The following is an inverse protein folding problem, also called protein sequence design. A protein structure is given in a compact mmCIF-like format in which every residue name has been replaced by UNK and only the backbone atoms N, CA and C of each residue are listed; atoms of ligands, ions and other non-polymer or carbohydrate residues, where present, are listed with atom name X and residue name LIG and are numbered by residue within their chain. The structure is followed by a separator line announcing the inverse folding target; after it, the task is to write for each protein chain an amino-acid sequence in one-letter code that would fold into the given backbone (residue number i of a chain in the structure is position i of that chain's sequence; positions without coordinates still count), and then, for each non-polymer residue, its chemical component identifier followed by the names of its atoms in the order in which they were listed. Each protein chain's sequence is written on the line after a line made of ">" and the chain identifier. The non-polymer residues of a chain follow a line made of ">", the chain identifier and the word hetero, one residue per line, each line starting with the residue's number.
data_IF_192860708983
#
_entry.id   IF_192860708983
#
_cell.length_a   1.000
_cell.length_b   1.000
_cell.length_c   1.000
_cell.angle_alpha   90.00
_cell.angle_beta   90.00
_cell.angle_gamma   90.00
#
_symmetry.space_group_name_H-M   'P 1'
#
loop_
_entity.id
_entity.type
_entity.pdbx_description
1 polymer ?
#
# COMPACT_ATOMS: atom_id res chain seq x y z
N UNK A 1 -15.47 23.10 7.29
CA UNK A 1 -14.84 24.05 6.85
C UNK A 1 -13.83 24.11 5.56
N UNK A 2 -14.10 23.74 4.72
CA UNK A 2 -13.91 23.72 3.03
C UNK A 2 -11.99 24.58 3.22
N UNK A 3 -10.97 23.92 2.75
CA UNK A 3 -9.75 24.46 2.67
C UNK A 3 -9.86 24.72 1.75
N UNK A 4 -9.02 25.90 1.33
CA UNK A 4 -9.74 26.76 -0.33
C UNK A 4 -8.50 27.05 -0.45
N UNK A 5 -7.49 26.11 -0.33
CA UNK A 5 -6.02 26.78 -1.01
C UNK A 5 -4.97 25.55 -1.79
N UNK A 6 -4.89 25.27 -2.41
CA UNK A 6 -3.37 24.08 -2.70
C UNK A 6 -1.89 24.57 -2.04
N UNK A 7 -2.06 25.78 -1.11
CA UNK A 7 -1.15 26.24 -1.01
C UNK A 7 -0.89 25.71 0.72
N UNK A 8 -2.14 25.27 1.96
CA UNK A 8 -2.21 25.16 3.07
C UNK A 8 -2.81 23.32 2.89
N UNK A 9 -1.85 22.76 3.08
CA UNK A 9 -1.92 21.35 3.11
C UNK A 9 -1.62 20.79 4.72
N UNK A 10 -2.31 21.68 5.67
CA UNK A 10 -2.34 21.40 7.27
C UNK A 10 -3.94 22.29 7.40
N UNK A 11 -4.32 21.27 8.78
CA UNK A 11 -5.83 22.47 9.31
C UNK A 11 -5.23 22.18 10.45
N UNK A 12 -5.47 23.40 11.02
CA UNK A 12 -5.68 23.05 12.51
C UNK A 12 -6.63 22.94 13.00
N UNK A 13 -7.39 22.77 14.37
CA UNK A 13 -8.25 22.08 15.18
C UNK A 13 -8.10 22.49 16.57
N UNK A 14 -8.50 23.33 16.58
CA UNK A 14 -8.54 23.76 18.28
C UNK A 14 -9.67 23.08 19.07
N UNK A 15 -9.11 22.01 19.98
CA UNK A 15 -10.37 21.65 20.78
C UNK A 15 -11.19 22.35 21.99
N UNK A 16 -12.54 22.09 22.35
CA UNK A 16 -13.00 22.81 22.91
C UNK A 16 -12.29 22.60 24.65
N UNK A 17 -11.93 21.90 24.83
CA UNK A 17 -10.92 21.85 25.84
C UNK A 17 -10.17 21.05 26.03
N UNK A 18 -8.40 21.46 26.13
CA UNK A 18 -7.34 21.15 26.05
C UNK A 18 -7.56 19.29 26.51
N UNK A 19 -6.63 19.04 25.65
CA UNK A 19 -6.47 17.03 26.44
C UNK A 19 -5.43 17.09 27.65
N UNK A 20 -6.08 16.08 28.81
CA UNK A 20 -4.49 16.17 29.65
C UNK A 20 -4.07 15.32 29.64
N UNK A 21 -2.46 14.55 30.14
CA UNK A 21 -2.04 13.48 30.08
C UNK A 21 -2.36 12.57 30.35
N UNK A 22 -2.63 11.22 29.62
CA UNK A 22 -3.30 10.15 29.79
C UNK A 22 -4.73 10.32 28.85
N UNK A 23 -5.17 11.49 28.41
CA UNK A 23 -6.65 11.42 27.85
C UNK A 23 -6.57 10.71 26.17
N UNK A 24 -7.40 10.77 25.71
CA UNK A 24 -7.71 10.47 24.08
C UNK A 24 -8.90 10.96 23.97
N UNK A 25 -9.31 11.38 22.77
CA UNK A 25 -10.07 12.10 21.67
C UNK A 25 -10.35 10.99 20.39
N UNK A 26 -11.12 11.65 20.00
CA UNK A 26 -12.01 11.01 18.82
C UNK A 26 -12.49 11.96 17.87
N UNK A 27 -11.62 11.89 16.45
CA UNK A 27 -11.81 12.76 15.45
C UNK A 27 -12.41 12.10 14.34
N UNK A 28 -13.57 12.48 13.72
CA UNK A 28 -14.13 11.75 12.28
C UNK A 28 -13.97 12.63 11.56
N UNK A 29 -13.32 12.68 10.40
CA UNK A 29 -13.01 13.39 9.68
C UNK A 29 -13.61 12.56 8.00
N UNK A 30 -14.28 13.41 7.21
CA UNK A 30 -13.88 13.03 5.86
C UNK A 30 -13.54 13.91 4.87
N UNK A 31 -13.33 13.20 3.75
CA UNK A 31 -12.61 13.76 2.50
C UNK A 31 -12.94 13.14 1.76
N UNK A 32 -12.56 13.59 0.33
CA UNK A 32 -12.71 12.96 -0.80
C UNK A 32 -11.68 14.09 -1.78
N UNK A 33 -11.12 13.01 -3.17
CA UNK A 33 -10.35 13.89 -4.02
C UNK A 33 -10.43 13.30 -5.38
N UNK A 34 -9.92 13.85 -6.43
CA UNK A 34 -9.86 12.84 -7.87
C UNK A 34 -8.49 12.70 -7.49
N UNK A 35 -8.26 11.33 -8.24
CA UNK A 35 -6.91 10.82 -8.28
C UNK A 35 -6.55 11.22 -9.71
N UNK A 36 -5.38 11.40 -9.70
CA UNK A 36 -4.83 12.45 -10.47
C UNK A 36 -4.12 10.84 -11.43
N UNK A 37 -4.07 11.39 -13.20
CA UNK A 37 -3.04 10.57 -14.01
C UNK A 37 -1.58 10.87 -14.03
N UNK A 38 -0.94 9.42 -13.45
CA UNK A 38 0.04 9.95 -13.37
C UNK A 38 1.27 10.16 -14.66
N UNK A 39 0.92 10.28 -16.10
CA UNK A 39 1.48 10.56 -16.97
C UNK A 39 1.54 11.89 -17.20
N UNK A 40 0.21 12.90 -16.47
CA UNK A 40 0.50 14.21 -16.75
C UNK A 40 1.03 14.74 -15.19
N UNK A 41 0.80 13.91 -14.17
CA UNK A 41 0.74 14.94 -13.17
C UNK A 41 1.41 13.91 -12.21
N UNK A 42 3.04 14.03 -12.15
CA UNK A 42 4.06 13.48 -10.83
C UNK A 42 3.94 13.79 -9.56
N UNK A 43 3.07 12.67 -9.48
CA UNK A 43 2.98 12.88 -7.82
C UNK A 43 2.96 11.05 -7.07
N UNK A 44 2.91 11.29 -5.45
CA UNK A 44 3.04 9.99 -4.56
C UNK A 44 2.04 9.29 -4.90
N UNK A 45 0.70 9.30 -5.80
CA UNK A 45 -0.69 9.45 -5.77
C UNK A 45 -1.24 9.35 -6.90
N UNK A 46 -1.59 8.19 -7.92
CA UNK A 46 -1.80 8.40 -9.34
C UNK A 46 -3.01 6.79 -9.75
N UNK A 47 -2.97 7.40 -10.70
CA UNK A 47 -3.64 5.95 -11.90
C UNK A 47 -2.60 5.86 -13.55
N UNK A 48 -2.35 4.81 -13.83
CA UNK A 48 -1.82 4.72 -14.94
C UNK A 48 -3.01 3.66 -15.88
N UNK A 49 -2.82 4.52 -17.06
CA UNK A 49 -4.22 3.77 -18.07
C UNK A 49 -3.53 2.62 -19.04
N UNK A 50 -3.99 2.00 -19.33
CA UNK A 50 -3.55 0.82 -20.45
C UNK A 50 -4.99 1.36 -21.83
N UNK A 51 -4.29 2.07 -22.60
CA UNK A 51 -5.31 2.12 -23.83
C UNK A 51 -5.44 0.67 -24.42
N UNK A 52 -4.77 -0.28 -24.16
CA UNK A 52 -4.89 -1.66 -24.91
C UNK A 52 -5.85 -2.25 -24.93
N UNK A 53 -6.45 -1.99 -23.55
CA UNK A 53 -7.59 -2.96 -22.73
C UNK A 53 -8.36 -1.93 -22.04
N UNK A 54 -8.35 -0.64 -21.97
CA UNK A 54 -8.89 0.25 -21.06
C UNK A 54 -9.17 0.26 -19.54
N UNK A 55 -7.70 -0.60 -19.17
CA UNK A 55 -8.00 -0.89 -17.29
C UNK A 55 -6.91 0.41 -17.21
N UNK A 56 -6.94 0.24 -15.81
CA UNK A 56 -6.08 0.88 -14.82
C UNK A 56 -5.50 0.12 -13.37
N UNK A 57 -3.78 0.68 -13.24
CA UNK A 57 -3.68 0.37 -11.99
C UNK A 57 -3.90 1.86 -11.35
N UNK A 58 -4.16 1.88 -9.43
CA UNK A 58 -4.40 3.02 -9.20
C UNK A 58 -3.28 2.53 -7.84
N UNK A 59 -2.35 3.62 -7.67
CA UNK A 59 -1.48 3.49 -6.59
C UNK A 59 -2.07 4.93 -6.20
N UNK A 60 -2.16 4.21 -4.74
CA UNK A 60 -2.65 5.18 -3.25
C UNK A 60 -1.86 5.75 -2.59
N UNK A 61 -1.17 6.71 -1.98
CA UNK A 61 -0.32 7.02 -1.05
C UNK A 61 -0.84 8.81 -0.79
N UNK A 62 -0.24 8.96 0.58
CA UNK A 62 -0.90 10.72 0.95
C UNK A 62 -2.21 10.64 1.02
N UNK A 63 -3.30 10.11 1.03
CA UNK A 63 -4.29 10.00 0.37
C UNK A 63 -5.53 9.79 1.63
N UNK A 64 -5.22 10.02 2.95
CA UNK A 64 -6.27 10.19 4.14
C UNK A 64 -5.32 11.83 4.75
N UNK A 65 -6.21 12.42 5.24
CA UNK A 65 -5.34 13.47 6.60
C UNK A 65 -4.75 12.14 7.64
N UNK A 66 -3.78 12.86 8.06
CA UNK A 66 -2.92 12.46 9.12
C UNK A 66 -2.31 13.40 10.14
N UNK A 67 -1.75 12.90 11.28
CA UNK A 67 -1.47 13.82 12.28
C UNK A 67 0.04 14.48 12.06
N UNK A 68 0.49 15.39 12.00
CA UNK A 68 1.65 16.10 12.37
C UNK A 68 2.32 15.70 13.73
N UNK A 69 3.42 15.42 13.56
CA UNK A 69 4.20 15.24 14.61
C UNK A 69 4.53 16.72 15.14
N UNK A 70 4.75 16.15 16.93
CA UNK A 70 5.00 17.54 17.85
C UNK A 70 6.28 16.95 18.22
N UNK A 71 7.58 17.91 18.26
CA UNK A 71 8.94 17.76 18.89
C UNK A 71 8.94 19.01 19.69
N UNK A 72 9.64 18.38 21.06
CA UNK A 72 9.62 19.64 21.79
C UNK A 72 10.55 20.45 21.97
N UNK A 73 11.78 20.79 20.90
CA UNK A 73 12.77 21.86 20.45
C UNK A 73 11.82 23.15 18.71
N UNK A 74 10.46 22.34 18.47
CA UNK A 74 9.84 23.12 17.31
C UNK A 74 8.92 23.31 17.67
N UNK A 75 8.25 22.03 17.98
CA UNK A 75 6.85 22.01 18.19
C UNK A 75 6.15 21.32 17.09
N UNK A 76 4.59 22.10 16.58
CA UNK A 76 3.89 21.18 15.11
C UNK A 76 4.84 21.03 14.15
N UNK A 77 4.84 20.03 13.49
CA UNK A 77 5.92 19.95 12.16
C UNK A 77 4.92 20.50 11.24
N UNK A 78 4.94 21.11 11.04
CA UNK A 78 2.99 21.78 10.13
C UNK A 78 4.09 22.63 8.98
N UNK A 79 5.30 22.41 8.29
CA UNK A 79 6.12 23.17 7.61
C UNK A 79 5.63 22.75 6.01
N UNK A 80 5.35 23.75 5.50
CA UNK A 80 4.84 23.54 3.70
C UNK A 80 5.92 23.17 2.98
N UNK A 81 5.45 21.83 2.39
CA UNK A 81 6.05 20.88 1.16
C UNK A 81 7.06 21.72 0.15
N UNK A 82 8.19 22.29 0.38
CA UNK A 82 8.81 22.94 -0.91
C UNK A 82 9.81 21.85 -2.07
N UNK A 83 9.27 20.69 -2.10
CA UNK A 83 10.37 20.03 -2.80
C UNK A 83 11.16 19.50 -2.22
N UNK A 84 11.31 20.12 -1.46
CA UNK A 84 12.94 19.33 -0.70
C UNK A 84 12.65 18.61 0.81
N UNK A 85 12.92 17.67 1.57
CA UNK A 85 12.37 16.99 2.78
C UNK A 85 11.55 16.39 2.37
N UNK A 86 10.89 15.40 3.54
CA UNK A 86 9.66 14.71 3.66
C UNK A 86 9.10 14.88 4.98
N UNK A 87 7.54 14.66 5.35
CA UNK A 87 6.66 14.69 6.27
C UNK A 87 7.05 14.14 7.23
N UNK A 88 7.09 14.88 8.52
CA UNK A 88 7.14 13.91 10.10
C UNK A 88 6.60 13.09 10.44
N UNK A 89 5.86 11.83 10.32
CA UNK A 89 4.88 11.69 10.54
C UNK A 89 4.75 11.07 11.97
N UNK A 90 3.82 10.49 12.86
CA UNK A 90 3.95 10.13 13.95
C UNK A 90 3.55 8.05 13.75
N UNK A 91 4.31 7.27 14.85
CA UNK A 91 3.61 6.13 14.41
C UNK A 91 2.31 5.89 14.58
N UNK A 92 1.65 5.00 14.23
CA UNK A 92 0.30 4.96 14.18
C UNK A 92 0.20 3.44 14.29
N UNK A 93 -1.29 2.63 14.11
CA UNK A 93 -2.11 1.59 14.24
C UNK A 93 -2.87 1.31 12.90
N UNK A 94 -3.32 1.03 12.06
CA UNK A 94 -4.41 1.59 11.24
C UNK A 94 -5.12 0.19 11.01
N UNK A 95 -5.95 -0.12 11.09
CA UNK A 95 -7.37 -0.96 10.29
C UNK A 95 -7.78 -0.13 9.01
N UNK A 96 -7.67 -0.61 8.19
CA UNK A 96 -7.78 0.24 6.62
C UNK A 96 -8.84 -0.58 5.99
N UNK A 97 -10.62 -0.46 5.75
CA UNK A 97 -11.18 -0.72 4.67
C UNK A 97 -10.80 -0.10 3.04
N UNK A 98 -10.70 -0.96 2.63
CA UNK A 98 -10.59 -0.40 0.42
C UNK A 98 -11.56 -1.04 0.44
N UNK A 99 -12.53 -0.25 -0.30
CA UNK A 99 -13.94 -0.82 -1.15
C UNK A 99 -13.60 -0.40 -2.62
N UNK A 100 -13.42 -1.16 -3.34
CA UNK A 100 -13.08 -1.47 -4.92
C UNK A 100 -13.84 -2.31 -5.54
N UNK A 101 -14.09 -2.49 -6.85
CA UNK A 101 -14.64 -3.38 -7.86
C UNK A 101 -14.44 -4.52 -7.73
N UNK A 102 -15.28 -5.42 -7.43
CA UNK A 102 -15.25 -7.14 -7.03
C UNK A 102 -14.47 -8.08 -7.88
N UNK A 103 -13.64 -7.53 -9.23
CA UNK A 103 -12.73 -7.85 -10.02
C UNK A 103 -11.37 -7.55 -9.61
N UNK A 104 -10.95 -6.33 -9.25
CA UNK A 104 -9.74 -5.51 -8.35
C UNK A 104 -9.39 -6.70 -7.31
N UNK A 105 -7.89 -6.99 -7.22
CA UNK A 105 -6.82 -7.05 -6.41
C UNK A 105 -6.52 -5.84 -6.04
N UNK A 106 -6.25 -6.36 -4.54
CA UNK A 106 -5.35 -5.01 -3.32
C UNK A 106 -4.40 -5.10 -2.97
N UNK A 107 -3.06 -4.50 -3.60
CA UNK A 107 -1.94 -4.79 -2.25
C UNK A 107 -1.84 -3.76 -1.71
N UNK A 108 -1.52 -4.03 -0.24
CA UNK A 108 -1.37 -2.36 0.86
C UNK A 108 -0.49 -2.58 1.89
N UNK A 109 -0.34 -1.78 2.51
CA UNK A 109 0.33 -1.87 3.58
C UNK A 109 -0.47 -2.61 4.73
N UNK A 110 0.46 -3.91 4.94
CA UNK A 110 -0.06 -4.50 6.97
C UNK A 110 -0.57 -6.12 5.90
N UNK A 111 -1.33 -6.46 6.76
CA UNK A 111 -1.95 -7.73 7.09
C UNK A 111 -3.09 -8.08 6.72
N UNK A 112 -3.95 -8.61 5.56
CA UNK A 112 -4.66 -8.88 5.04
C UNK A 112 -5.79 -9.92 5.86
N UNK A 113 -6.67 -8.94 6.69
CA UNK A 113 -7.62 -9.82 7.69
C UNK A 113 -8.61 -10.61 6.87
N UNK A 114 -9.58 -10.32 6.10
CA UNK A 114 -10.82 -10.99 5.68
C UNK A 114 -10.29 -11.87 4.14
N UNK A 115 -9.33 -12.60 3.72
CA UNK A 115 -8.90 -13.17 2.87
C UNK A 115 -9.93 -14.28 2.31
N UNK A 116 -10.50 -14.63 3.48
CA UNK A 116 -11.69 -15.61 2.81
C UNK A 116 -13.28 -14.90 2.05
N UNK A 117 -13.05 -13.46 2.29
CA UNK A 117 -13.95 -12.99 1.58
C UNK A 117 -14.04 -12.48 0.72
N UNK A 118 -12.72 -11.90 0.02
CA UNK A 118 -12.22 -11.31 -1.02
C UNK A 118 -11.35 -11.96 -2.13
N UNK A 119 -10.94 -13.52 -1.56
CA UNK A 119 -10.20 -14.39 -2.35
C UNK A 119 -11.02 -15.05 -2.68
N UNK A 120 -10.74 -16.03 -4.03
CA UNK A 120 -11.44 -17.65 -4.08
C UNK A 120 -10.94 -18.56 -3.45
N UNK A 121 -11.82 -20.03 -2.95
CA UNK A 121 -10.79 -20.73 -2.30
C UNK A 121 -9.41 -21.10 -3.20
N UNK A 122 -9.30 -21.33 -4.15
CA UNK A 122 -7.86 -21.80 -4.75
C UNK A 122 -7.02 -20.47 -4.89
N UNK A 123 -7.09 -19.20 -4.78
CA UNK A 123 -6.23 -18.06 -4.36
C UNK A 123 -6.31 -18.15 -2.53
N UNK A 124 -6.93 -18.34 -1.94
CA UNK A 124 -6.88 -18.58 -0.38
C UNK A 124 -5.87 -19.81 -0.10
N UNK A 125 -5.85 -21.37 -0.60
CA UNK A 125 -5.22 -22.14 -1.03
C UNK A 125 -3.75 -22.07 -1.20
N UNK A 126 -3.63 -21.19 -2.43
CA UNK A 126 -2.17 -20.63 -2.62
C UNK A 126 -1.55 -19.79 -1.63
N UNK A 127 -2.23 -18.44 -1.03
CA UNK A 127 -1.81 -17.78 -0.49
C UNK A 127 -1.51 -18.66 1.17
N UNK A 128 -2.00 -19.67 1.24
CA UNK A 128 -1.30 -20.55 2.39
C UNK A 128 -0.33 -21.21 2.02
N UNK A 129 -0.54 -21.42 1.43
CA UNK A 129 0.76 -22.73 0.70
C UNK A 129 2.58 -21.58 0.26
N UNK A 130 2.25 -20.66 -0.09
CA UNK A 130 3.69 -19.39 -0.20
C UNK A 130 3.89 -19.32 0.50
N UNK A 131 3.37 -19.35 2.06
CA UNK A 131 3.88 -19.23 3.32
C UNK A 131 5.15 -20.14 3.51
N UNK A 132 5.04 -21.19 2.74
CA UNK A 132 6.18 -21.96 3.56
C UNK A 132 6.82 -22.58 2.24
N UNK A 133 6.88 -21.68 0.93
CA UNK A 133 7.35 -22.40 -0.54
C UNK A 133 8.71 -21.82 -0.82
N UNK A 134 9.45 -23.02 -1.21
CA UNK A 134 10.84 -22.43 -1.26
C UNK A 134 11.11 -21.35 -2.60
N UNK A 135 10.08 -21.28 -3.46
CA UNK A 135 10.20 -20.16 -4.68
C UNK A 135 8.54 -19.87 -4.79
N UNK A 136 8.97 -18.23 -5.39
CA UNK A 136 7.33 -17.59 -5.61
C UNK A 136 6.26 -18.70 -5.99
N UNK A 137 5.30 -18.18 -5.61
CA UNK A 137 4.02 -18.80 -5.99
C UNK A 137 3.25 -17.68 -6.42
N UNK A 138 2.14 -17.90 -7.59
CA UNK A 138 1.42 -17.28 -8.05
C UNK A 138 -0.07 -17.59 -7.39
N UNK A 139 -0.69 -16.46 -6.46
CA UNK A 139 -1.38 -16.45 -5.97
C UNK A 139 -3.14 -15.87 -6.11
N UNK A 140 -2.34 -14.70 -7.51
CA UNK A 140 -3.52 -15.06 -8.65
C UNK A 140 -2.36 -15.28 -9.89
N UNK A 141 -3.34 -15.42 -10.84
CA UNK A 141 -2.51 -16.10 -11.97
C UNK A 141 -2.24 -15.22 -13.11
N UNK A 142 -1.46 -15.19 -13.87
CA UNK A 142 -1.29 -14.29 -15.13
C UNK A 142 -2.57 -14.99 -15.96
N UNK A 143 -3.34 -15.49 -15.97
CA UNK A 143 -4.86 -16.33 -16.87
C UNK A 143 -5.74 -15.28 -16.12
N UNK A 144 -5.55 -15.83 -14.77
CA UNK A 144 -6.62 -14.98 -14.16
C UNK A 144 -6.76 -13.13 -13.84
N UNK A 145 -5.88 -12.79 -13.90
CA UNK A 145 -5.48 -12.02 -14.26
C UNK A 145 -5.75 -11.23 -15.92
N UNK A 146 -5.65 -12.03 -16.88
CA UNK A 146 -6.14 -11.28 -17.71
C UNK A 146 -7.27 -11.97 -18.49
N UNK A 147 -7.94 -12.73 -17.32
CA UNK A 147 -9.67 -13.03 -17.45
C UNK A 147 -10.06 -11.91 -16.71
N UNK A 148 -9.81 -11.53 -15.34
CA UNK A 148 -10.09 -10.00 -14.88
C UNK A 148 -9.93 -8.73 -15.93
N UNK A 149 -8.84 -8.69 -16.68
CA UNK A 149 -8.68 -7.55 -17.59
C UNK A 149 -10.32 -7.30 -18.87
N UNK A 150 -10.77 -8.09 -18.76
CA UNK A 150 -11.69 -8.62 -20.03
C UNK A 150 -13.41 -8.40 -18.93
N UNK A 151 -13.49 -8.62 -17.90
CA UNK A 151 -14.39 -8.60 -16.95
C UNK A 151 -15.32 -7.72 -16.70
N UNK A 152 -16.71 -7.48 -16.38
CA UNK A 152 -17.40 -6.20 -15.84
C UNK A 152 -17.90 -6.24 -14.97
N UNK A 153 -17.34 -5.84 -13.66
CA UNK A 153 -17.94 -5.66 -12.67
C UNK A 153 -19.11 -5.37 -12.01
N UNK A 154 -19.55 -6.28 -11.47
CA UNK A 154 -20.96 -6.58 -10.96
C UNK A 154 -21.22 -5.73 -9.85
N UNK A 155 -20.03 -5.72 -9.27
CA UNK A 155 -20.42 -5.08 -7.67
C UNK A 155 -18.66 -4.80 -7.08
N UNK A 156 -18.82 -4.44 -5.74
CA UNK A 156 -18.00 -4.03 -4.80
C UNK A 156 -17.41 -4.79 -3.92
N UNK A 157 -15.88 -4.86 -3.48
CA UNK A 157 -16.00 -6.03 -2.40
C UNK A 157 -14.74 -4.88 -1.67
N UNK A 158 -14.84 -5.35 -0.12
CA UNK A 158 -14.06 -4.32 0.80
C UNK A 158 -12.68 -5.25 1.26
N UNK A 159 -12.12 -5.08 1.22
CA UNK A 159 -10.54 -5.45 1.33
C UNK A 159 -10.08 -4.74 2.73
N UNK A 160 -9.69 -5.73 3.72
CA UNK A 160 -9.76 -4.83 5.35
C UNK A 160 -8.24 -5.26 5.56
N UNK A 161 -7.11 -4.35 5.59
CA UNK A 161 -5.70 -4.39 5.72
C UNK A 161 -5.70 -4.01 7.24
N UNK A 162 -4.98 -4.71 8.13
CA UNK A 162 -3.95 -4.02 9.60
C UNK A 162 -2.57 -3.94 9.43
N UNK A 163 -2.38 -2.88 9.84
CA UNK A 163 -0.78 -2.32 10.54
C UNK A 163 -0.71 -2.14 11.45
N UNK A 164 0.25 -2.40 12.41
CA UNK A 164 0.61 -2.10 13.71
C UNK A 164 1.89 -1.14 14.02
N UNK A 165 1.92 0.03 14.48
CA UNK A 165 2.96 0.50 14.25
C UNK A 165 4.22 1.09 13.37
N UNK A 166 2.77 1.85 11.95
CA UNK A 166 3.53 2.33 11.05
C UNK A 166 3.27 3.71 11.17
N UNK A 167 4.10 4.47 9.82
CA UNK A 167 3.82 5.95 10.17
C UNK A 167 3.13 6.68 8.86
N UNK A 168 3.13 5.79 7.93
CA UNK A 168 2.05 5.74 6.85
C UNK A 168 1.58 4.06 6.81
N UNK A 169 0.14 4.87 5.36
CA UNK A 169 -0.56 3.41 4.94
C UNK A 169 -0.64 3.85 3.36
N UNK A 170 -0.09 3.05 2.71
CA UNK A 170 -0.52 3.31 0.81
C UNK A 170 -0.80 2.04 0.33
N UNK A 171 -1.60 1.88 -0.51
CA UNK A 171 -2.31 1.01 -1.34
C UNK A 171 -2.11 0.77 -2.75
N UNK A 172 -2.37 -0.04 -3.40
CA UNK A 172 -2.70 0.02 -4.85
C UNK A 172 -3.97 -1.30 -5.02
N UNK A 173 -4.06 -1.44 -6.29
CA UNK A 173 -5.77 -1.42 -6.57
C UNK A 173 -5.77 -1.40 -8.30
N UNK A 174 -5.90 -3.16 -8.89
CA UNK A 174 -5.89 -3.26 -10.07
C UNK A 174 -6.73 -4.29 -10.55
N UNK A 175 -7.34 -4.67 -11.80
CA UNK A 175 -7.82 -5.80 -12.06
C UNK A 175 -6.80 -6.53 -12.79
N UNK A 176 -5.74 -5.51 -13.28
CA UNK A 176 -4.48 -6.84 -13.79
C UNK A 176 -3.74 -6.89 -13.34
N UNK A 177 -3.62 -6.80 -11.60
CA UNK A 177 -2.28 -7.79 -11.10
C UNK A 177 -2.41 -9.18 -11.21
N UNK A 178 -1.37 -9.33 -11.45
CA UNK A 178 -0.60 -10.79 -11.10
C UNK A 178 -0.36 -10.94 -9.71
N UNK A 179 -0.04 -11.94 -8.81
CA UNK A 179 -0.03 -11.59 -7.53
C UNK A 179 0.80 -12.81 -7.35
N UNK A 180 2.09 -12.75 -6.81
CA UNK A 180 3.21 -13.85 -6.08
C UNK A 180 3.34 -13.43 -4.76
N UNK A 181 3.85 -14.56 -4.57
CA UNK A 181 4.59 -14.67 -2.88
C UNK A 181 5.20 -16.00 -2.61
N UNK A 182 6.26 -15.90 -1.30
CA UNK A 182 7.21 -16.69 -1.32
C UNK A 182 7.37 -15.96 0.47
N UNK A 183 6.66 -16.87 1.14
CA UNK A 183 7.54 -17.31 2.66
C UNK A 183 9.02 -16.73 2.89
N UNK A 184 9.29 -16.13 4.02
CA UNK A 184 10.99 -15.91 4.15
C UNK A 184 10.91 -15.83 5.61
N UNK A 185 11.89 -16.61 6.23
CA UNK A 185 11.88 -16.11 7.83
C UNK A 185 13.65 -15.17 7.82
N UNK A 186 13.41 -14.02 7.87
CA UNK A 186 14.30 -13.53 8.86
C UNK A 186 14.94 -13.55 10.11
N UNK A 187 15.69 -13.92 10.40
CA UNK A 187 16.22 -14.39 11.57
C UNK A 187 15.14 -14.32 12.84
N UNK A 188 14.16 -15.75 12.64
CA UNK A 188 13.44 -15.90 13.59
C UNK A 188 11.76 -14.99 13.20
N UNK A 189 11.91 -13.81 12.17
CA UNK A 189 10.50 -13.16 12.16
C UNK A 189 10.50 -13.30 10.30
N UNK A 190 9.15 -13.70 10.55
CA UNK A 190 8.17 -14.81 9.21
C UNK A 190 7.51 -13.61 8.62
N UNK A 191 8.21 -12.90 7.35
CA UNK A 191 7.88 -12.25 6.33
C UNK A 191 7.53 -12.46 5.55
N UNK A 192 6.28 -12.39 4.64
CA UNK A 192 5.80 -12.88 3.50
C UNK A 192 6.08 -12.17 2.48
N UNK A 193 6.91 -12.24 1.53
CA UNK A 193 7.26 -11.13 0.67
C UNK A 193 6.16 -11.19 -0.64
N UNK A 194 5.89 -10.29 -0.81
CA UNK A 194 4.61 -10.91 -2.40
C UNK A 194 5.21 -9.42 -3.26
N UNK A 195 4.89 -10.01 -4.37
CA UNK A 195 4.56 -8.61 -5.51
C UNK A 195 3.56 -8.98 -6.57
N UNK A 196 2.97 -7.85 -6.58
CA UNK A 196 1.72 -7.54 -8.16
C UNK A 196 2.42 -6.55 -9.26
N UNK A 197 1.25 -6.70 -10.12
CA UNK A 197 2.08 -6.62 -11.48
C UNK A 197 1.24 -7.09 -12.43
N UNK A 198 0.95 -6.26 -14.03
CA UNK A 198 -0.11 -6.59 -14.84
C UNK A 198 0.85 -7.73 -15.83
N UNK A 199 0.25 -8.09 -17.05
CA UNK A 199 1.02 -9.03 -17.69
C UNK A 199 1.72 -8.29 -18.18
N UNK A 200 1.95 -7.00 -18.49
CA UNK A 200 2.84 -6.19 -19.44
C UNK A 200 4.16 -6.40 -18.71
N UNK A 201 4.41 -6.70 -17.34
CA UNK A 201 5.69 -7.03 -16.29
C UNK A 201 6.00 -8.40 -16.80
N UNK A 202 5.42 -9.35 -17.24
CA UNK A 202 5.87 -10.71 -17.64
C UNK A 202 7.41 -10.59 -18.75
N UNK A 203 8.03 -11.34 -18.70
CA UNK A 203 8.67 -12.36 -17.64
C UNK A 203 9.49 -11.57 -16.75
N UNK A 204 9.83 -10.14 -16.62
CA UNK A 204 10.62 -9.62 -15.51
C UNK A 204 9.72 -10.16 -14.12
N UNK A 205 9.20 -9.43 -13.63
CA UNK A 205 8.74 -9.84 -12.49
C UNK A 205 8.41 -10.95 -11.92
N UNK A 206 7.79 -11.70 -12.55
CA UNK A 206 7.40 -13.37 -12.01
C UNK A 206 9.04 -14.06 -11.83
N UNK A 207 9.86 -13.65 -12.49
CA UNK A 207 11.09 -14.08 -12.31
C UNK A 207 12.06 -13.44 -11.27
N UNK A 208 11.87 -12.45 -10.69
CA UNK A 208 12.95 -11.33 -10.20
C UNK A 208 12.25 -10.45 -9.06
N UNK A 209 10.82 -9.89 -9.22
CA UNK A 209 10.44 -9.24 -7.96
C UNK A 209 10.58 -9.98 -6.42
N UNK A 210 9.79 -10.58 -6.39
CA UNK A 210 10.23 -11.70 -4.67
C UNK A 210 11.68 -11.89 -4.67
N UNK A 211 11.85 -12.50 -5.53
CA UNK A 211 13.36 -13.06 -5.05
C UNK A 211 14.40 -11.77 -4.78
N UNK A 212 14.08 -10.73 -5.21
CA UNK A 212 14.34 -9.13 -4.88
C UNK A 212 14.56 -8.76 -3.98
N UNK A 213 13.04 -8.85 -3.17
CA UNK A 213 12.56 -8.66 -1.83
C UNK A 213 13.27 -9.57 -1.02
N UNK A 214 13.46 -11.38 -1.32
CA UNK A 214 13.59 -11.39 0.19
C UNK A 214 15.21 -10.95 -0.17
N UNK A 215 16.00 -10.94 -1.14
CA UNK A 215 17.57 -10.77 -1.37
C UNK A 215 17.58 -9.40 -0.80
N UNK A 216 16.86 -8.32 -0.68
CA UNK A 216 16.78 -6.66 -0.35
C UNK A 216 16.63 -7.13 1.50
N UNK A 217 15.56 -8.17 1.96
CA UNK A 217 15.48 -8.36 3.46
C UNK A 217 15.75 -9.16 4.28
N UNK A 218 17.45 -9.89 3.29
CA UNK A 218 18.63 -10.41 3.62
C UNK A 218 19.61 -9.76 3.49
N UNK A 219 20.04 -8.33 3.01
CA UNK A 219 20.74 -7.36 3.14
C UNK A 219 20.78 -6.11 4.10
N UNK A 220 19.90 -6.26 3.66
CA UNK A 220 19.42 -4.66 4.79
C UNK A 220 19.11 -5.57 6.41
N UNK A 221 18.69 -6.26 6.71
CA UNK A 221 18.69 -7.02 7.96
C UNK A 221 20.00 -6.70 8.75
N UNK A 222 20.80 -7.53 7.82
CA UNK A 222 22.32 -7.99 8.03
C UNK A 222 22.95 -6.15 8.31
N UNK A 223 22.98 -5.40 7.71
CA UNK A 223 23.49 -4.25 7.75
C UNK A 223 23.04 -3.03 8.55
N UNK A 224 21.65 -2.91 8.79
CA UNK A 224 20.72 -2.22 10.07
C UNK A 224 20.63 -3.25 11.21
N UNK A 225 19.00 -3.74 10.93
CA UNK A 225 17.87 -4.20 11.49
C UNK A 225 17.30 -5.54 11.44
N UNK A 226 16.78 -6.10 11.79
CA UNK A 226 16.06 -7.09 11.32
C UNK A 226 14.75 -6.19 11.07
N UNK A 227 14.07 -6.91 9.67
CA UNK A 227 12.91 -6.31 9.64
C UNK A 227 11.79 -6.48 10.04
N UNK A 228 11.06 -5.67 10.80
CA UNK A 228 10.08 -5.77 11.72
C UNK A 228 8.61 -6.34 11.38
N UNK A 229 8.30 -6.13 10.17
CA UNK A 229 7.23 -6.57 9.60
C UNK A 229 6.93 -7.91 8.76
N UNK A 230 5.60 -8.32 9.22
CA UNK A 230 5.16 -9.56 8.88
C UNK A 230 4.67 -9.56 7.52
N UNK A 231 4.86 -8.45 6.81
CA UNK A 231 4.74 -8.45 5.16
C UNK A 231 5.81 -7.51 3.94
N UNK A 232 6.33 -8.08 3.01
CA UNK A 232 6.98 -6.62 2.26
C UNK A 232 6.75 -6.96 0.68
N UNK A 233 6.21 -5.97 0.43
CA UNK A 233 5.55 -5.69 -0.99
C UNK A 233 6.11 -5.40 -2.03
N UNK A 234 6.05 -5.53 -3.16
CA UNK A 234 6.49 -4.55 -4.63
C UNK A 234 5.65 -4.71 -5.06
N UNK A 235 5.11 -3.43 -5.53
CA UNK A 235 3.92 -3.21 -6.67
C UNK A 235 4.60 -2.37 -7.60
N UNK A 236 4.18 -3.14 -9.46
CA UNK A 236 4.67 -2.09 -10.57
C UNK A 236 3.65 -1.41 -11.21
N UNK A 237 3.81 -0.22 -11.22
CA UNK A 237 2.92 1.00 -11.71
C UNK A 237 4.14 2.45 -11.94
N UNK A 238 3.51 2.88 -12.52
CA UNK A 238 3.82 4.44 -13.26
C UNK A 238 4.31 5.36 -11.80
N UNK A 239 3.85 5.15 -10.59
CA UNK A 239 4.21 6.44 -9.49
C UNK A 239 5.54 5.28 -8.96
N UNK A 240 6.60 5.32 -9.80
CA UNK A 240 7.81 4.41 -9.33
C UNK A 240 8.82 5.24 -8.60
N UNK A 241 9.66 4.26 -7.69
CA UNK A 241 10.67 4.66 -6.50
C UNK A 241 9.91 5.37 -5.70
N UNK A 242 8.78 5.15 -5.17
CA UNK A 242 8.32 5.57 -3.64
C UNK A 242 8.28 4.02 -2.60
N UNK A 243 9.03 4.48 -1.42
CA UNK A 243 8.72 3.33 -0.14
C UNK A 243 7.81 3.88 0.25
N UNK A 244 6.63 2.52 1.29
CA UNK A 244 6.49 2.87 2.24
C UNK A 244 5.99 2.00 3.00
N UNK A 245 5.85 2.22 4.58
CA UNK A 245 6.25 0.45 5.05
C UNK A 245 5.29 -0.42 5.08
N UNK A 246 6.16 -1.48 5.01
CA UNK A 246 6.12 -3.00 4.13
C UNK A 246 5.27 -3.00 2.43
N UNK A 247 5.66 -1.90 1.48
CA UNK A 247 4.85 -1.91 0.38
C UNK A 247 5.76 -0.58 -0.09
N UNK A 248 6.39 -1.21 -1.23
CA UNK A 248 7.17 0.03 -2.33
C UNK A 248 6.25 -0.30 -3.92
N UNK A 249 6.23 0.84 -4.32
CA UNK A 249 5.75 1.10 -5.42
C UNK A 249 7.01 1.64 -6.74
N UNK A 250 7.45 0.58 -7.66
CA UNK A 250 8.30 0.47 -8.46
C UNK A 250 7.74 0.19 -10.25
N UNK A 251 8.69 0.87 -10.89
CA UNK A 251 8.58 0.87 -12.49
C UNK A 251 9.42 -0.07 -12.90
#
# INVERSE_FOLDING_TARGET
>A
VRSSAASDVYKRQDLAEPLKPGEASKLKIGWEFNINDSDVISARTGFEFFERDGNYIYEMAHWFPRMVSYTDYQGWQHKQFLGRGEFTLEFGDYVVRITVPNDHIVAATGELLNATEVLTEEQQARLTASRTAEKPMFVVTPEEAKANESSEPTGKKTWIFKADRVRDFAFASSRKFIWDAMGHDVDGNKTLAMSFYPNEGEPLWSRYSTHAIIHTLNVYSRYTFKYPYPVAISVNGRVGGMEYPMICFNG
#
